data_IF_557164162857
#
_entry.id   IF_557164162857
#
_cell.length_a   1.000
_cell.length_b   1.000
_cell.length_c   1.000
_cell.angle_alpha   90.00
_cell.angle_beta   90.00
_cell.angle_gamma   90.00
#
_symmetry.space_group_name_H-M   'P 1'
#
loop_
_entity.id
_entity.type
_entity.pdbx_description
1 polymer ?
#
# COMPACT_ATOMS: atom_id res chain seq x y z
N UNK A 1 6.25 7.32 -16.02
CA UNK A 1 5.16 8.18 -16.22
C UNK A 1 4.30 8.70 -14.77
N UNK A 2 3.86 9.38 -15.32
CA UNK A 2 2.89 9.68 -13.47
C UNK A 2 1.56 9.27 -13.59
N UNK A 3 0.65 8.36 -12.61
CA UNK A 3 -0.61 7.88 -12.35
C UNK A 3 -1.52 7.80 -11.47
N UNK A 4 -2.42 7.70 -11.08
CA UNK A 4 -2.75 8.43 -10.16
C UNK A 4 -2.97 6.82 -9.51
N UNK A 5 -3.11 5.99 -9.71
CA UNK A 5 -3.57 4.43 -9.39
C UNK A 5 -1.98 3.28 -9.09
N UNK A 6 -1.90 2.44 -8.55
CA UNK A 6 -1.02 2.15 -8.90
C UNK A 6 -0.93 0.98 -8.24
N UNK A 7 -0.68 -0.57 -8.63
CA UNK A 7 -0.71 -1.88 -7.59
C UNK A 7 0.47 -2.09 -7.14
N UNK A 8 0.66 -2.31 -6.15
CA UNK A 8 1.42 -2.18 -4.82
C UNK A 8 2.41 -4.02 -4.78
N UNK A 9 1.98 -4.84 -5.77
CA UNK A 9 2.94 -5.61 -5.61
C UNK A 9 4.23 -5.53 -5.80
N UNK A 10 4.53 -4.67 -6.46
CA UNK A 10 6.57 -4.10 -6.24
C UNK A 10 6.12 -2.39 -6.27
N UNK A 11 6.42 -1.83 -5.24
CA UNK A 11 6.68 -0.95 -5.48
C UNK A 11 7.46 0.03 -4.55
N UNK A 12 8.22 0.68 -4.38
CA UNK A 12 9.47 1.49 -4.07
C UNK A 12 9.37 2.86 -3.75
N UNK A 13 9.49 3.02 -2.23
CA UNK A 13 8.53 4.60 -1.49
C UNK A 13 9.93 4.98 -0.80
N UNK A 14 10.02 5.84 -0.72
CA UNK A 14 11.34 6.89 -0.08
C UNK A 14 11.05 6.75 1.66
N UNK A 15 11.99 6.70 2.17
CA UNK A 15 11.72 6.53 3.27
C UNK A 15 10.88 7.76 4.06
N UNK A 16 11.01 8.92 3.55
CA UNK A 16 10.29 10.27 3.73
C UNK A 16 8.81 9.95 3.67
N UNK A 17 8.36 9.63 2.74
CA UNK A 17 6.63 9.38 2.45
C UNK A 17 6.67 7.78 3.39
N UNK A 18 7.15 7.57 3.71
CA UNK A 18 7.27 6.08 4.86
C UNK A 18 6.61 6.66 6.18
N UNK A 19 7.56 7.73 6.35
CA UNK A 19 7.43 8.64 7.97
C UNK A 19 5.65 9.28 7.84
N UNK A 20 5.46 9.87 7.16
CA UNK A 20 4.77 11.07 6.53
C UNK A 20 3.21 9.85 6.78
N UNK A 21 3.73 8.85 5.97
CA UNK A 21 2.42 7.66 6.10
C UNK A 21 1.70 7.40 7.37
N UNK A 22 3.06 6.90 7.99
CA UNK A 22 3.08 7.07 9.48
C UNK A 22 2.30 7.71 10.24
N UNK A 23 2.97 9.22 10.30
CA UNK A 23 2.33 10.38 11.07
C UNK A 23 0.68 10.49 10.68
N UNK A 24 0.55 10.30 9.38
CA UNK A 24 -0.89 10.23 8.65
C UNK A 24 -1.65 9.18 10.15
N UNK A 25 -1.16 7.96 9.61
CA UNK A 25 -2.05 6.88 10.18
C UNK A 25 -2.10 7.25 11.95
N UNK A 26 -1.19 7.63 12.80
CA UNK A 26 -1.30 8.06 13.75
C UNK A 26 -2.52 9.29 14.50
N UNK A 27 -2.51 10.27 13.74
CA UNK A 27 -3.15 11.35 13.23
C UNK A 27 -4.59 10.86 13.43
N UNK A 28 -4.94 9.85 12.49
CA UNK A 28 -6.30 9.71 11.76
C UNK A 28 -6.86 8.52 12.85
N UNK A 29 -6.05 7.66 13.92
CA UNK A 29 -6.67 6.63 14.65
C UNK A 29 -6.39 4.97 14.01
N UNK A 30 -5.51 5.19 12.98
CA UNK A 30 -5.57 4.33 12.04
C UNK A 30 -4.12 3.33 12.29
N UNK A 31 -4.06 3.33 13.28
CA UNK A 31 -3.07 2.16 14.01
C UNK A 31 -3.73 1.19 14.95
N UNK A 32 -3.24 0.15 14.80
CA UNK A 32 -4.07 -1.48 15.70
C UNK A 32 -2.55 -2.13 16.40
N UNK A 33 -2.95 -2.84 17.40
CA UNK A 33 -2.48 -3.94 17.57
C UNK A 33 -1.79 -5.20 16.83
N UNK A 34 -1.07 -5.89 16.54
CA UNK A 34 -0.88 -6.97 15.92
C UNK A 34 -1.15 -7.83 16.85
N UNK A 35 -2.24 -8.89 16.64
CA UNK A 35 -2.81 -10.11 17.45
C UNK A 35 -1.08 -11.23 17.96
N UNK A 36 -1.79 -10.92 19.21
CA UNK A 36 -0.87 -12.11 20.10
C UNK A 36 -0.18 -13.43 19.28
N UNK A 37 -1.17 -13.59 19.12
CA UNK A 37 -1.15 -15.06 18.42
C UNK A 37 -0.36 -15.48 17.46
N UNK A 38 0.21 -14.31 16.29
CA UNK A 38 1.13 -14.41 15.46
C UNK A 38 2.45 -13.95 16.23
N UNK A 39 2.29 -13.11 17.28
CA UNK A 39 3.66 -12.28 17.87
C UNK A 39 4.38 -13.28 18.79
N UNK A 40 4.12 -14.34 19.16
CA UNK A 40 4.76 -15.23 19.46
C UNK A 40 5.69 -16.09 18.23
N UNK A 41 5.60 -16.18 17.72
CA UNK A 41 6.29 -16.53 16.03
C UNK A 41 6.86 -15.49 15.39
N UNK A 42 7.23 -13.93 15.94
CA UNK A 42 7.91 -12.93 15.00
C UNK A 42 9.00 -12.81 15.99
N UNK A 43 9.74 -12.30 15.49
CA UNK A 43 11.13 -11.73 15.68
C UNK A 43 10.83 -10.90 16.78
N UNK A 44 10.57 -10.30 17.43
CA UNK A 44 10.49 -9.47 18.11
C UNK A 44 9.72 -10.06 20.10
N UNK A 45 9.85 -11.40 20.35
CA UNK A 45 9.90 -12.36 20.92
C UNK A 45 8.25 -12.18 21.42
N UNK A 46 7.18 -12.18 20.88
CA UNK A 46 5.99 -12.13 21.18
C UNK A 46 5.62 -10.22 22.28
N UNK A 47 6.49 -9.79 21.24
CA UNK A 47 6.10 -8.25 21.68
C UNK A 47 4.80 -7.55 20.69
N UNK A 48 3.65 -7.27 21.20
CA UNK A 48 2.61 -6.74 20.13
C UNK A 48 3.65 -5.15 19.39
N UNK A 49 3.00 -5.29 18.48
CA UNK A 49 3.79 -4.55 17.31
C UNK A 49 2.80 -3.45 17.33
N UNK A 50 2.64 -2.23 17.19
CA UNK A 50 2.14 -0.72 15.73
C UNK A 50 1.54 -1.53 14.66
N UNK A 51 0.39 -2.03 13.84
CA UNK A 51 0.61 -1.85 12.59
C UNK A 51 -0.32 -0.51 11.81
N UNK A 52 -0.21 -0.22 11.25
CA UNK A 52 -0.40 1.06 10.27
C UNK A 52 -1.41 0.49 9.52
N UNK A 53 -2.51 0.76 9.73
CA UNK A 53 -3.80 0.36 8.39
C UNK A 53 -3.74 0.83 7.51
N UNK A 54 -3.08 1.48 6.18
CA UNK A 54 -3.07 2.14 5.55
C UNK A 54 -2.97 1.75 3.75
N UNK A 55 -3.55 0.09 4.19
CA UNK A 55 -3.49 -0.30 2.80
C UNK A 55 -4.88 -0.98 3.19
N UNK A 56 -6.29 -0.20 2.51
CA UNK A 56 -7.33 -0.45 3.44
C UNK A 56 -8.62 -0.48 1.74
N UNK A 57 -9.39 -1.44 2.23
CA UNK A 57 -10.11 -1.41 1.07
C UNK A 57 -11.54 -0.76 1.17
N UNK A 58 -11.58 0.39 0.72
CA UNK A 58 -13.04 0.84 1.32
C UNK A 58 -13.84 1.50 0.18
N UNK A 59 -15.09 2.18 0.06
CA UNK A 59 -15.68 2.88 -0.89
C UNK A 59 -15.37 4.50 -0.94
N UNK A 60 -14.62 5.26 -1.52
CA UNK A 60 -14.23 6.64 -1.54
C UNK A 60 -15.52 7.24 -1.92
N UNK A 61 -15.73 7.75 -0.79
CA UNK A 61 -16.90 8.72 -0.23
C UNK A 61 -16.93 10.41 -1.04
N UNK A 62 -16.03 10.48 -2.21
CA UNK A 62 -15.87 11.63 -3.07
C UNK A 62 -16.35 11.09 -4.12
N UNK A 63 -15.99 10.24 -5.20
CA UNK A 63 -16.77 9.63 -6.40
C UNK A 63 -17.84 8.23 -6.32
N UNK A 64 -17.71 7.89 -4.63
CA UNK A 64 -18.56 6.44 -4.84
C UNK A 64 -18.43 5.30 -5.24
N UNK A 65 -16.85 5.32 -5.80
CA UNK A 65 -16.32 3.97 -6.48
C UNK A 65 -15.28 3.81 -5.40
N UNK A 66 -15.21 1.83 -5.37
CA UNK A 66 -14.71 1.10 -4.63
C UNK A 66 -13.19 1.43 -4.64
N UNK A 67 -12.71 1.69 -3.89
CA UNK A 67 -11.05 1.59 -3.51
C UNK A 67 -10.46 0.05 -3.18
N UNK A 68 -9.72 -0.54 -4.04
CA UNK A 68 -9.09 -1.70 -3.29
C UNK A 68 -7.78 -1.24 -2.59
N UNK A 69 -7.30 -2.16 -1.88
CA UNK A 69 -5.84 -1.39 -0.79
C UNK A 69 -4.73 -1.02 -1.07
N UNK A 70 -4.57 -1.00 -2.75
CA UNK A 70 -3.54 -0.42 -3.20
C UNK A 70 -3.92 0.85 -3.98
N UNK A 71 -5.31 1.13 -4.04
CA UNK A 71 -5.58 1.97 -5.03
C UNK A 71 -5.91 3.12 -4.28
N UNK A 72 -6.30 2.26 -2.90
CA UNK A 72 -6.71 3.47 -1.46
C UNK A 72 -5.08 4.45 -0.67
N UNK A 73 -3.98 2.77 -1.08
CA UNK A 73 -2.57 3.67 -0.33
C UNK A 73 -2.64 4.72 -1.25
N UNK A 74 -2.62 4.63 -2.70
CA UNK A 74 -2.09 5.84 -3.81
C UNK A 74 -2.80 6.85 -3.55
N UNK A 75 -4.38 7.02 -3.56
CA UNK A 75 -4.62 7.96 -2.94
C UNK A 75 -4.22 8.70 -1.74
N UNK A 76 -4.29 8.44 -0.61
CA UNK A 76 -3.57 8.64 0.67
C UNK A 76 -2.29 9.13 0.22
N UNK A 77 -1.05 8.89 -0.14
CA UNK A 77 0.01 9.31 -0.65
C UNK A 77 0.04 10.63 -1.48
N UNK A 78 -1.05 10.23 -2.57
CA UNK A 78 -1.41 11.92 -3.43
C UNK A 78 -1.75 13.09 -2.31
N UNK A 79 -3.00 12.60 -1.65
CA UNK A 79 -3.09 13.43 -0.89
C UNK A 79 -2.31 14.20 0.23
N UNK A 80 -1.33 13.46 0.92
CA UNK A 80 0.12 14.14 1.24
C UNK A 80 1.04 14.90 0.39
N UNK A 81 0.46 15.18 -1.04
CA UNK A 81 1.03 15.86 -1.59
C UNK A 81 2.54 14.88 -2.52
N UNK A 82 2.77 13.91 -2.12
CA UNK A 82 3.12 12.81 -3.51
C UNK A 82 2.60 12.91 -4.51
N UNK A 83 3.65 11.96 -5.55
CA UNK A 83 3.25 11.57 -6.62
C UNK A 83 3.15 10.26 -6.85
N UNK A 84 2.30 9.74 -8.11
CA UNK A 84 2.96 8.06 -7.69
C UNK A 84 3.15 8.15 -8.95
N UNK A 85 4.33 7.27 -9.68
CA UNK A 85 4.79 7.20 -10.99
C UNK A 85 4.96 5.52 -11.15
N UNK A 86 4.78 4.92 -12.72
CA UNK A 86 5.23 3.84 -13.21
C UNK A 86 6.24 3.74 -13.88
N UNK A 87 6.90 2.39 -13.62
CA UNK A 87 8.41 2.75 -14.60
C UNK A 87 8.21 1.69 -15.39
N UNK A 88 8.01 2.04 -16.89
CA UNK A 88 7.57 1.10 -18.09
C UNK A 88 8.80 0.09 -18.37
N UNK A 89 10.02 0.49 -17.73
CA UNK A 89 11.05 -0.51 -18.33
C UNK A 89 11.34 -1.62 -17.14
N UNK A 90 10.54 -1.50 -16.66
CA UNK A 90 10.27 -2.73 -15.24
C UNK A 90 9.20 -4.08 -15.47
N UNK A 91 8.86 -4.73 -16.34
CA UNK A 91 7.78 -5.99 -16.60
C UNK A 91 8.21 -6.76 -15.41
N UNK A 92 6.65 -7.08 -14.28
CA UNK A 92 6.82 -8.06 -13.36
C UNK A 92 6.21 -9.50 -14.02
N UNK A 93 6.11 -10.35 -13.03
CA UNK A 93 5.47 -11.29 -13.07
C UNK A 93 4.59 -11.89 -12.06
N UNK A 94 3.75 -11.95 -12.33
CA UNK A 94 2.46 -12.84 -10.82
C UNK A 94 2.28 -14.19 -11.13
N UNK A 95 2.96 -15.12 -10.27
CA UNK A 95 2.82 -16.69 -10.39
C UNK A 95 1.15 -16.86 -9.30
N UNK A 96 0.43 -17.54 -10.51
CA UNK A 96 -0.52 -18.63 -9.48
C UNK A 96 -0.76 -19.51 -10.47
N UNK A 97 -1.67 -20.10 -9.94
CA UNK A 97 -2.48 -21.40 -10.88
C UNK A 97 -2.61 -21.18 -11.99
N UNK A 98 -2.55 -20.03 -12.64
CA UNK A 98 -2.11 -19.31 -14.06
C UNK A 98 -0.67 -18.36 -14.00
N UNK A 99 -0.14 -18.06 -14.99
CA UNK A 99 0.72 -17.03 -14.46
C UNK A 99 0.42 -15.51 -15.24
N UNK A 100 0.30 -14.51 -14.41
CA UNK A 100 -0.28 -12.87 -14.88
C UNK A 100 1.21 -12.56 -15.28
N UNK A 101 1.26 -11.82 -16.60
CA UNK A 101 2.87 -10.99 -16.97
C UNK A 101 2.11 -9.73 -17.32
N UNK A 102 2.50 -8.96 -16.08
CA UNK A 102 2.59 -7.23 -16.93
C UNK A 102 3.69 -6.92 -17.67
N UNK A 103 3.27 -6.61 -18.72
CA UNK A 103 4.03 -5.32 -19.65
C UNK A 103 3.67 -4.79 -19.98
N UNK A 104 4.60 -3.29 -20.06
CA UNK A 104 4.44 -2.08 -20.72
C UNK A 104 3.78 -1.79 -22.20
N UNK A 105 4.08 -2.90 -22.74
CA UNK A 105 2.97 -2.97 -24.22
C UNK A 105 1.62 -3.20 -23.67
N UNK A 106 1.04 -3.67 -22.83
CA UNK A 106 -0.10 -4.38 -22.74
C UNK A 106 -0.68 -3.06 -22.05
N UNK A 107 -0.49 -1.74 -21.98
CA UNK A 107 -0.89 -0.61 -21.31
C UNK A 107 -1.50 0.75 -22.60
#
# INVERSE_FOLDING_TARGET
VEVTHAGTGIMLISRKLAEDVKEYAIKNNMVYKDNMIYAQNSIDNGRQRDIYDVFKAEIDNETNIYLSEDYYFCKLVRSLGYKVYVDYSCPSVHNGVLQFVYHPSML
#
